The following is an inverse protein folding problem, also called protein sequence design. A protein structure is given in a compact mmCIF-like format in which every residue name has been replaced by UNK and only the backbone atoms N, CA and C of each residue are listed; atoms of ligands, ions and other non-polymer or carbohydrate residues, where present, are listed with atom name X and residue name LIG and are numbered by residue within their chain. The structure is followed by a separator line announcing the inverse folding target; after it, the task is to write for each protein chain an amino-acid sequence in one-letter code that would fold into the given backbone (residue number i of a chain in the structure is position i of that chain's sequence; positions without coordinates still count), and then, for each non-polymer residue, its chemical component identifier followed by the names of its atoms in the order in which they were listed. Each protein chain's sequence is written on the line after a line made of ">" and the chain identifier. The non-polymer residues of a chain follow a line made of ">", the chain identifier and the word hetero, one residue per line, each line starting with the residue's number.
data_IF_919524598997
#
_entry.id   IF_919524598997
#
_cell.length_a   1.000
_cell.length_b   1.000
_cell.length_c   1.000
_cell.angle_alpha   90.00
_cell.angle_beta   90.00
_cell.angle_gamma   90.00
#
_symmetry.space_group_name_H-M   'P 1'
#
loop_
_entity.id
_entity.type
_entity.pdbx_description
1 polymer ?
#
# COMPACT_ATOMS: atom_id res chain seq x y z
N UNK A 1 -3.78 32.89 -58.90
CA UNK A 1 -3.36 33.25 -57.32
C UNK A 1 -1.98 32.60 -57.33
N UNK A 2 -1.03 33.57 -57.14
CA UNK A 2 0.53 33.52 -57.39
C UNK A 2 1.29 32.57 -57.00
N UNK A 3 1.98 31.43 -56.79
CA UNK A 3 2.64 30.54 -56.45
C UNK A 3 3.11 31.14 -54.83
N UNK A 4 3.96 32.25 -55.68
CA UNK A 4 5.12 32.90 -54.81
C UNK A 4 4.41 33.00 -53.23
N UNK A 5 2.91 33.33 -52.95
CA UNK A 5 2.39 34.09 -52.42
C UNK A 5 1.69 32.66 -50.82
N UNK A 6 1.76 31.62 -51.58
CA UNK A 6 1.69 30.60 -50.90
C UNK A 6 2.89 29.96 -50.42
N UNK A 7 4.40 30.26 -50.93
CA UNK A 7 5.80 29.94 -50.45
C UNK A 7 6.08 30.92 -49.16
N UNK A 8 5.62 31.64 -49.26
CA UNK A 8 6.01 32.88 -48.11
C UNK A 8 4.42 32.36 -46.96
N UNK A 9 3.58 32.10 -46.92
CA UNK A 9 2.61 31.93 -45.74
C UNK A 9 3.09 30.45 -45.50
N UNK A 10 3.48 29.70 -46.47
CA UNK A 10 4.26 28.30 -45.76
C UNK A 10 5.72 28.45 -44.48
N UNK A 11 5.98 29.29 -45.13
CA UNK A 11 7.58 29.72 -44.24
C UNK A 11 6.87 30.85 -43.29
N UNK A 12 5.96 31.66 -42.76
CA UNK A 12 5.28 31.76 -42.22
C UNK A 12 4.85 31.06 -40.90
N UNK A 13 3.70 30.31 -41.58
CA UNK A 13 3.47 29.19 -40.84
C UNK A 13 4.52 28.26 -40.18
N UNK A 14 5.59 27.94 -40.74
CA UNK A 14 6.33 26.78 -39.88
C UNK A 14 7.41 27.65 -38.85
N UNK A 15 7.28 29.03 -39.27
CA UNK A 15 7.93 30.06 -38.25
C UNK A 15 7.07 30.50 -36.79
N UNK A 16 5.56 30.28 -37.22
CA UNK A 16 5.13 30.70 -35.89
C UNK A 16 4.74 29.32 -35.34
N UNK A 17 5.07 27.87 -36.19
CA UNK A 17 5.25 26.59 -35.33
C UNK A 17 6.55 26.56 -34.45
N UNK A 18 7.39 26.76 -35.17
CA UNK A 18 8.57 26.64 -34.61
C UNK A 18 8.41 27.62 -33.09
N UNK A 19 7.98 28.75 -32.69
CA UNK A 19 8.13 29.49 -31.81
C UNK A 19 7.42 29.02 -30.94
N UNK A 20 5.94 28.57 -31.24
CA UNK A 20 5.11 27.99 -30.42
C UNK A 20 5.68 26.64 -29.63
N UNK A 21 6.41 25.66 -30.73
CA UNK A 21 6.69 24.60 -29.73
C UNK A 21 8.08 25.07 -28.79
N UNK A 22 8.80 25.87 -29.14
CA UNK A 22 9.66 26.69 -28.45
C UNK A 22 9.42 27.07 -26.87
N UNK A 23 8.56 27.80 -27.09
CA UNK A 23 7.70 28.46 -25.69
C UNK A 23 6.94 27.01 -24.84
N UNK A 24 6.39 26.06 -25.83
CA UNK A 24 5.65 25.07 -24.88
C UNK A 24 6.49 24.17 -24.38
N UNK A 25 7.82 24.14 -24.99
CA UNK A 25 9.06 23.22 -24.69
C UNK A 25 9.86 23.73 -23.26
N UNK A 26 9.91 25.40 -22.94
CA UNK A 26 9.86 26.51 -22.03
C UNK A 26 8.87 26.21 -20.74
N UNK A 27 7.67 26.33 -21.39
CA UNK A 27 6.89 25.86 -20.05
C UNK A 27 6.75 24.43 -19.44
N UNK A 28 7.20 23.45 -20.27
CA UNK A 28 6.98 22.27 -20.16
C UNK A 28 8.45 21.98 -18.78
N UNK A 29 9.44 23.02 -19.10
CA UNK A 29 11.18 22.63 -17.98
C UNK A 29 10.73 23.29 -17.14
N UNK A 30 9.83 24.61 -17.01
CA UNK A 30 9.66 25.04 -15.63
C UNK A 30 8.78 24.15 -15.14
N UNK A 31 7.35 23.43 -15.60
CA UNK A 31 6.24 22.60 -14.87
C UNK A 31 7.46 22.00 -14.29
N UNK A 32 8.34 20.79 -14.90
CA UNK A 32 8.94 20.32 -14.52
C UNK A 32 10.06 20.08 -13.35
N UNK A 33 10.54 21.73 -13.39
CA UNK A 33 11.42 22.16 -11.91
C UNK A 33 10.39 21.94 -10.99
N UNK A 34 9.80 22.77 -11.28
CA UNK A 34 8.19 23.03 -10.05
C UNK A 34 8.28 21.89 -9.37
N UNK A 35 7.64 20.67 -10.03
CA UNK A 35 7.57 19.49 -9.51
C UNK A 35 8.60 18.77 -8.95
N UNK A 36 9.88 18.67 -9.61
CA UNK A 36 11.21 18.23 -8.94
C UNK A 36 11.02 18.75 -7.20
N UNK A 37 10.96 20.19 -7.35
CA UNK A 37 10.75 20.57 -5.88
C UNK A 37 10.12 20.12 -5.27
N UNK A 38 8.60 19.96 -5.91
CA UNK A 38 7.70 19.50 -4.56
C UNK A 38 7.61 18.06 -4.37
N UNK A 39 8.19 17.75 -5.14
CA UNK A 39 8.69 15.70 -4.27
C UNK A 39 9.52 15.71 -3.70
N UNK A 40 10.35 17.06 -3.86
CA UNK A 40 11.67 17.03 -3.00
C UNK A 40 11.47 17.29 -1.77
N UNK A 41 10.23 18.40 -1.73
CA UNK A 41 9.94 18.97 -0.03
C UNK A 41 8.71 17.73 0.56
N UNK A 42 7.94 17.04 -0.38
CA UNK A 42 7.02 16.20 0.22
C UNK A 42 8.30 14.77 0.17
N UNK A 43 9.10 14.69 0.06
CA UNK A 43 10.16 13.50 0.35
C UNK A 43 10.71 13.77 1.57
N UNK A 44 10.71 15.06 2.15
CA UNK A 44 11.57 15.44 3.19
C UNK A 44 10.42 15.42 3.96
N UNK A 45 9.50 16.01 3.98
CA UNK A 45 8.28 15.80 5.06
C UNK A 45 8.21 14.36 5.49
N UNK A 46 8.18 13.45 4.89
CA UNK A 46 7.72 12.14 4.47
C UNK A 46 8.98 11.25 6.00
N UNK A 47 10.08 11.49 5.15
CA UNK A 47 11.13 11.37 6.03
C UNK A 47 11.04 12.26 7.60
N UNK A 48 10.80 13.57 7.54
CA UNK A 48 10.67 14.18 9.16
C UNK A 48 9.67 13.40 9.46
N UNK A 49 8.48 13.14 9.35
CA UNK A 49 7.39 12.55 9.88
C UNK A 49 7.54 10.61 10.66
N UNK A 50 8.19 10.44 9.65
CA UNK A 50 8.81 8.96 9.83
C UNK A 50 9.52 9.03 10.72
N UNK A 51 10.29 10.10 11.35
CA UNK A 51 11.67 10.40 12.67
C UNK A 51 10.50 10.81 13.77
N UNK A 52 9.96 11.54 13.01
CA UNK A 52 8.63 11.83 14.48
C UNK A 52 7.61 10.90 14.88
N UNK A 53 6.87 9.85 13.77
CA UNK A 53 6.56 8.85 14.71
C UNK A 53 7.84 7.73 15.16
N UNK A 54 8.75 7.72 15.20
CA UNK A 54 9.86 6.93 15.56
C UNK A 54 10.01 7.36 17.07
N UNK A 55 10.24 8.40 16.88
CA UNK A 55 10.62 9.29 18.33
C UNK A 55 9.29 9.46 19.27
N UNK A 56 7.96 9.81 18.63
CA UNK A 56 7.10 10.17 19.20
C UNK A 56 6.45 8.40 20.17
N UNK A 57 7.08 7.47 19.28
CA UNK A 57 6.41 6.56 20.07
C UNK A 57 7.38 5.90 20.91
N UNK A 58 6.99 5.71 22.34
CA UNK A 58 7.30 5.27 23.33
C UNK A 58 7.83 3.64 23.11
N UNK A 59 8.97 3.40 23.65
CA UNK A 59 8.85 1.62 23.00
C UNK A 59 7.20 0.50 23.36
N UNK A 60 7.50 0.32 22.02
CA UNK A 60 5.84 0.07 21.79
C UNK A 60 5.28 -1.27 22.95
N UNK A 61 4.06 -0.48 23.72
CA UNK A 61 3.67 -1.41 24.00
C UNK A 61 3.07 -2.97 23.02
N UNK A 62 3.54 -3.36 23.63
CA UNK A 62 3.38 -4.85 22.72
C UNK A 62 2.55 -5.01 21.93
N UNK A 63 3.17 -5.04 20.38
CA UNK A 63 2.72 -5.78 19.20
C UNK A 63 3.92 -6.79 19.21
N UNK A 64 4.02 -7.61 19.99
CA UNK A 64 5.08 -9.04 19.08
C UNK A 64 4.25 -9.20 18.29
N UNK A 65 4.80 -8.76 17.28
CA UNK A 65 4.79 -9.44 15.85
C UNK A 65 6.18 -9.47 15.80
N UNK A 66 6.93 -10.33 16.10
CA UNK A 66 7.91 -11.59 16.02
C UNK A 66 7.75 -11.57 14.94
N UNK A 67 8.45 -12.43 13.42
CA UNK A 67 8.94 -13.41 12.45
C UNK A 67 8.25 -14.47 12.65
N UNK A 68 6.43 -14.45 12.92
CA UNK A 68 6.11 -15.65 12.50
C UNK A 68 5.56 -15.97 11.38
N UNK A 69 6.29 -17.41 11.40
CA UNK A 69 5.81 -18.28 9.91
C UNK A 69 4.39 -18.05 9.81
N UNK A 70 3.12 -17.61 8.70
CA UNK A 70 2.52 -17.47 7.84
C UNK A 70 1.50 -18.24 8.47
N UNK A 71 1.79 -19.73 8.90
CA UNK A 71 0.87 -20.56 9.60
C UNK A 71 0.89 -20.21 11.33
N UNK A 72 1.66 -19.78 12.05
CA UNK A 72 1.65 -19.23 13.25
C UNK A 72 0.51 -17.85 13.12
N UNK A 73 0.85 -17.03 12.37
CA UNK A 73 -0.28 -16.05 12.25
C UNK A 73 -1.70 -16.68 11.84
N UNK A 74 -2.05 -17.85 11.18
CA UNK A 74 -3.23 -18.54 11.49
C UNK A 74 -3.53 -18.71 12.30
N UNK A 75 -3.06 -19.71 13.16
CA UNK A 75 -3.21 -20.47 14.44
C UNK A 75 -3.61 -19.08 15.43
N UNK A 76 -2.31 -18.31 15.21
CA UNK A 76 -2.64 -17.24 16.95
C UNK A 76 -4.13 -16.23 16.15
N UNK A 77 -4.43 -16.44 14.93
CA UNK A 77 -6.05 -15.64 14.53
C UNK A 77 -7.22 -16.51 14.95
N UNK A 78 -6.97 -17.88 14.54
CA UNK A 78 -8.16 -18.82 15.11
C UNK A 78 -8.19 -18.76 16.20
N UNK A 79 -7.21 -18.66 17.16
CA UNK A 79 -7.34 -18.84 18.86
C UNK A 79 -8.21 -17.34 18.88
N UNK A 80 -7.72 -16.41 18.88
CA UNK A 80 -7.61 -15.03 18.57
C UNK A 80 -9.68 -14.76 18.09
N UNK A 81 -10.56 -15.25 17.31
CA UNK A 81 -11.37 -15.35 16.99
C UNK A 81 -12.52 -16.26 18.21
N UNK A 82 -11.80 -17.30 18.65
CA UNK A 82 -12.46 -18.18 19.93
C UNK A 82 -12.48 -17.08 21.16
N UNK A 83 -11.56 -17.05 21.78
CA UNK A 83 -10.87 -16.72 22.63
C UNK A 83 -11.78 -14.98 23.23
N UNK A 84 -11.47 -13.99 22.03
CA UNK A 84 -11.75 -12.60 22.12
C UNK A 84 -12.76 -12.30 21.39
N UNK A 85 -13.04 -12.95 20.61
CA UNK A 85 -14.15 -13.33 19.85
C UNK A 85 -15.56 -13.45 19.47
N UNK A 86 -15.25 -14.63 20.61
CA UNK A 86 -16.27 -15.64 21.61
C UNK A 86 -16.99 -16.21 19.83
N UNK A 87 -16.25 -16.49 18.86
CA UNK A 87 -16.70 -17.28 17.74
C UNK A 87 -16.43 -18.28 17.89
N UNK A 88 -17.49 -19.35 17.56
CA UNK A 88 -17.91 -21.10 17.91
C UNK A 88 -16.85 -21.52 16.99
N UNK A 89 -15.83 -22.75 17.57
CA UNK A 89 -14.98 -23.52 16.95
C UNK A 89 -15.66 -23.95 15.04
N UNK A 90 -16.65 -24.15 14.79
CA UNK A 90 -17.05 -24.51 13.31
C UNK A 90 -17.17 -23.20 12.53
N UNK A 91 -17.25 -22.27 13.56
CA UNK A 91 -17.56 -21.12 12.12
C UNK A 91 -16.06 -20.37 12.08
N UNK A 92 -15.46 -20.63 12.40
CA UNK A 92 -13.59 -20.31 12.22
C UNK A 92 -12.84 -20.32 11.23
N UNK A 93 -13.36 -21.75 10.39
CA UNK A 93 -12.53 -22.57 9.09
C UNK A 93 -13.27 -21.28 7.92
N UNK A 94 -14.51 -20.85 8.37
CA UNK A 94 -15.66 -20.71 7.16
C UNK A 94 -14.93 -18.74 7.35
N UNK A 95 -15.32 -18.39 8.67
CA UNK A 95 -14.62 -17.03 9.04
C UNK A 95 -12.89 -16.65 8.03
N UNK A 96 -12.05 -17.87 8.10
CA UNK A 96 -11.03 -17.61 7.42
C UNK A 96 -11.31 -17.92 6.01
N UNK A 97 -12.02 -18.90 5.72
CA UNK A 97 -12.09 -18.41 4.09
C UNK A 97 -12.76 -17.52 3.49
N UNK A 98 -13.76 -16.73 4.16
CA UNK A 98 -13.73 -15.35 3.88
C UNK A 98 -12.74 -14.33 3.71
N UNK A 99 -11.77 -14.64 4.73
CA UNK A 99 -10.55 -13.75 4.81
C UNK A 99 -9.51 -13.50 3.33
N UNK A 100 -9.65 -14.86 3.10
CA UNK A 100 -8.52 -15.36 2.12
C UNK A 100 -9.76 -15.33 1.00
N UNK A 101 -10.75 -15.23 0.57
CA UNK A 101 -11.35 -14.65 -0.41
C UNK A 101 -11.40 -13.49 -0.99
N UNK A 102 -11.75 -12.46 0.12
CA UNK A 102 -11.83 -10.97 0.03
C UNK A 102 -10.74 -10.22 0.52
N UNK A 103 -9.44 -10.49 1.54
CA UNK A 103 -9.01 -10.00 1.83
C UNK A 103 -7.39 -10.16 1.39
N UNK A 104 -7.15 -11.46 0.52
CA UNK A 104 -6.49 -12.19 -0.10
C UNK A 104 -4.70 -12.15 1.14
N UNK A 105 -5.33 -12.26 2.53
CA UNK A 105 -4.84 -12.76 3.15
C UNK A 105 -4.77 -14.15 3.83
N UNK A 106 -3.56 -14.75 3.43
CA UNK A 106 -3.05 -15.92 3.96
C UNK A 106 -2.86 -17.12 2.48
N UNK A 107 -1.82 -18.19 2.80
CA UNK A 107 -1.84 -18.99 2.07
C UNK A 107 -3.31 -19.87 1.83
N UNK A 108 -3.89 -20.47 1.15
CA UNK A 108 -5.16 -21.08 1.07
C UNK A 108 -5.39 -22.30 2.08
N UNK A 109 -4.36 -22.12 3.22
CA UNK A 109 -4.19 -23.22 3.98
C UNK A 109 -5.61 -23.30 5.11
N UNK A 110 -6.66 -23.56 5.06
CA UNK A 110 -7.44 -23.56 5.85
C UNK A 110 -7.63 -24.54 7.26
N UNK A 111 -7.58 -24.13 8.54
CA UNK A 111 -7.06 -25.12 9.40
C UNK A 111 -8.99 -25.73 9.78
N UNK A 112 -8.75 -27.11 9.94
CA UNK A 112 -10.20 -27.76 10.27
C UNK A 112 -10.58 -27.46 12.19
N UNK A 113 -11.81 -27.64 12.12
CA UNK A 113 -12.27 -26.91 13.36
C UNK A 113 -11.81 -27.76 14.79
N UNK A 114 -11.07 -29.00 14.47
CA UNK A 114 -10.78 -29.49 15.54
C UNK A 114 -9.41 -29.05 15.58
N UNK A 115 -8.38 -28.70 15.24
CA UNK A 115 -7.32 -28.25 15.38
C UNK A 115 -7.78 -26.87 16.21
N UNK A 116 -8.29 -25.93 15.60
CA UNK A 116 -8.44 -24.89 16.34
C UNK A 116 -8.68 -24.88 17.75
N UNK A 117 -9.42 -26.33 18.44
CA UNK A 117 -9.44 -26.74 19.32
C UNK A 117 -8.92 -27.41 20.35
N UNK A 118 -7.82 -28.22 20.07
CA UNK A 118 -6.46 -28.54 20.04
C UNK A 118 -5.62 -27.17 20.70
N UNK A 119 -5.41 -26.42 19.53
CA UNK A 119 -4.48 -25.14 20.42
C UNK A 119 -5.24 -24.54 21.23
N UNK A 120 -6.11 -23.60 21.56
CA UNK A 120 -7.16 -23.02 22.42
C UNK A 120 -7.04 -24.17 23.30
N UNK A 121 -6.99 -25.33 23.61
CA UNK A 121 -7.37 -26.32 24.87
C UNK A 121 -5.75 -26.07 25.65
N UNK A 122 -4.58 -26.09 24.31
CA UNK A 122 -3.13 -26.09 24.87
C UNK A 122 -2.84 -24.51 25.50
N UNK A 123 -3.42 -23.83 25.13
CA UNK A 123 -3.54 -22.43 25.54
C UNK A 123 -3.70 -22.26 27.21
N UNK A 124 -5.49 -22.68 27.60
CA UNK A 124 -6.24 -23.12 28.78
C UNK A 124 -5.04 -24.32 29.62
N UNK A 125 -4.32 -25.41 29.04
CA UNK A 125 -3.42 -25.61 29.76
C UNK A 125 -2.23 -25.21 30.18
N UNK A 126 -1.65 -24.16 29.55
CA UNK A 126 -0.40 -23.32 29.76
C UNK A 126 -0.45 -22.34 30.52
N UNK A 127 -1.98 -21.59 30.78
CA UNK A 127 -2.60 -20.16 31.79
C UNK A 127 -3.17 -21.49 33.48
N UNK A 128 -2.81 -22.46 33.34
CA UNK A 128 -3.02 -23.03 34.97
C UNK A 128 -2.20 -23.61 35.37
#
# INVERSE_FOLDING_TARGET
>A
MLQHSKILRSRDAWKRKAVQRAEALREQKKAHKRARQSIAQLKAEVRALEQAVEKKSPPASSVVGSDLTEADQVRTLCVMLVLQAAVSFRSVPRILGLFQTHARAGDGWVPHFTSVINWSLRIGLGLL
#
